data_IF_530734373113
#
_entry.id   IF_530734373113
#
_cell.length_a   1.000
_cell.length_b   1.000
_cell.length_c   1.000
_cell.angle_alpha   90.00
_cell.angle_beta   90.00
_cell.angle_gamma   90.00
#
_symmetry.space_group_name_H-M   'P 1'
#
loop_
_entity.id
_entity.type
_entity.pdbx_description
1 polymer ?
#
# COMPACT_ATOMS: atom_id res chain seq x y z
N UNK A 1 14.92 6.78 10.97
CA UNK A 1 14.83 8.25 11.38
C UNK A 1 14.95 8.81 13.17
N UNK A 2 14.20 7.54 13.58
CA UNK A 2 14.58 7.68 15.26
C UNK A 2 16.60 8.04 15.55
N UNK A 3 16.92 7.21 15.20
CA UNK A 3 18.02 6.90 15.28
C UNK A 3 18.98 8.57 14.80
N UNK A 4 18.95 9.31 14.12
CA UNK A 4 19.55 10.23 14.00
C UNK A 4 18.92 11.34 15.36
N UNK A 5 18.16 11.35 15.85
CA UNK A 5 17.52 12.18 16.58
C UNK A 5 18.31 11.52 17.74
N UNK A 6 18.12 10.56 18.32
CA UNK A 6 18.62 9.68 19.42
C UNK A 6 19.62 10.01 19.36
N UNK A 7 20.69 10.17 18.35
CA UNK A 7 22.22 9.67 18.32
C UNK A 7 22.95 11.44 18.07
N UNK A 8 21.79 12.77 17.78
CA UNK A 8 22.57 13.82 17.60
C UNK A 8 22.03 14.56 18.86
N UNK A 9 21.03 13.90 20.18
CA UNK A 9 21.22 14.45 20.91
C UNK A 9 22.50 14.00 21.97
N UNK A 10 22.67 12.53 22.23
CA UNK A 10 23.37 12.38 22.60
C UNK A 10 24.47 12.42 22.11
N UNK A 11 25.28 12.79 21.06
CA UNK A 11 26.41 13.66 20.53
C UNK A 11 26.78 14.42 20.95
N UNK A 12 25.79 15.76 21.06
CA UNK A 12 25.67 16.47 21.79
C UNK A 12 26.17 16.78 23.41
N UNK A 13 24.80 15.51 24.48
CA UNK A 13 25.28 15.84 25.51
C UNK A 13 26.74 15.09 25.43
N UNK A 14 27.34 14.03 24.99
CA UNK A 14 28.86 13.78 25.20
C UNK A 14 30.09 14.53 25.04
N UNK A 15 29.89 14.83 24.01
CA UNK A 15 31.00 15.58 23.09
C UNK A 15 30.69 17.06 22.93
N UNK A 16 29.93 17.09 23.87
CA UNK A 16 29.67 19.19 23.90
C UNK A 16 29.82 19.78 22.85
N UNK A 17 28.80 20.38 22.26
CA UNK A 17 29.00 21.35 20.95
C UNK A 17 28.16 20.95 20.06
N UNK A 18 28.34 21.81 18.44
CA UNK A 18 27.60 21.19 17.45
C UNK A 18 28.11 20.20 16.54
N UNK A 19 29.74 19.83 16.71
CA UNK A 19 30.14 18.41 16.54
C UNK A 19 30.21 17.49 16.89
N UNK A 20 29.36 17.48 18.37
CA UNK A 20 28.79 16.17 18.81
C UNK A 20 27.92 15.94 18.34
N UNK A 21 26.68 17.28 18.21
CA UNK A 21 25.91 16.40 17.57
C UNK A 21 25.84 16.27 16.15
N UNK A 22 26.66 16.82 15.31
CA UNK A 22 27.11 16.12 14.32
C UNK A 22 27.28 14.65 13.79
N UNK A 23 28.60 14.72 14.69
CA UNK A 23 28.99 13.18 14.74
C UNK A 23 28.09 12.22 15.42
N UNK A 24 27.30 12.47 16.39
CA UNK A 24 25.73 11.93 16.69
C UNK A 24 24.70 10.98 15.53
N UNK A 25 24.49 12.70 15.04
CA UNK A 25 23.61 12.32 13.94
C UNK A 25 24.54 11.49 12.90
N UNK A 26 25.36 11.67 12.46
CA UNK A 26 26.40 10.56 11.53
C UNK A 26 26.17 9.17 11.81
N UNK A 27 26.88 9.22 13.11
CA UNK A 27 26.79 7.63 13.73
C UNK A 27 25.52 7.24 13.97
N UNK A 28 24.28 8.11 14.38
CA UNK A 28 22.58 7.58 14.40
C UNK A 28 22.10 7.30 12.61
N UNK A 29 22.88 7.86 11.71
CA UNK A 29 22.22 7.71 10.32
C UNK A 29 22.95 6.67 9.96
N UNK A 30 24.40 6.06 10.64
CA UNK A 30 25.01 4.58 10.30
C UNK A 30 23.81 3.94 10.77
N UNK A 31 23.65 3.59 12.19
CA UNK A 31 22.97 3.14 12.96
C UNK A 31 21.47 2.44 12.07
N UNK A 32 20.83 3.69 11.61
CA UNK A 32 19.39 3.59 11.07
C UNK A 32 19.71 2.86 9.46
N UNK A 33 21.00 3.37 8.94
CA UNK A 33 21.29 2.76 7.44
C UNK A 33 21.60 0.70 8.14
N UNK A 34 22.30 0.84 9.01
CA UNK A 34 22.51 -0.38 9.37
C UNK A 34 21.32 -1.54 10.01
N UNK A 35 20.26 -1.02 10.20
CA UNK A 35 18.88 -1.21 10.55
C UNK A 35 18.50 -1.13 9.49
N UNK A 36 18.29 -0.87 8.15
CA UNK A 36 18.38 -0.78 6.65
C UNK A 36 19.21 -1.46 5.91
N UNK A 37 19.90 -2.42 6.59
CA UNK A 37 20.80 -3.32 5.53
C UNK A 37 20.10 -3.32 4.19
N UNK A 38 21.05 -3.80 3.21
CA UNK A 38 21.06 -3.98 2.02
C UNK A 38 19.91 -5.70 2.08
N UNK A 39 18.97 -6.02 1.92
CA UNK A 39 17.89 -7.07 1.86
C UNK A 39 18.62 -8.35 1.42
N UNK A 40 19.18 -9.33 1.72
CA UNK A 40 20.05 -10.14 1.24
C UNK A 40 19.23 -11.28 0.55
N UNK A 41 19.85 -11.91 -0.66
CA UNK A 41 18.58 -12.07 -1.83
C UNK A 41 17.48 -13.57 -1.26
N UNK A 42 18.23 -14.27 -0.11
CA UNK A 42 17.39 -14.92 0.36
C UNK A 42 16.02 -14.30 1.61
N UNK A 43 16.70 -12.76 2.34
CA UNK A 43 15.50 -12.49 3.03
C UNK A 43 14.35 -11.96 2.05
N UNK A 44 14.81 -11.02 0.56
CA UNK A 44 13.73 -10.86 0.06
C UNK A 44 12.94 -12.00 -0.98
N UNK A 45 13.52 -13.38 -1.24
CA UNK A 45 12.70 -14.47 -1.47
C UNK A 45 11.64 -14.57 -0.36
N UNK A 46 11.75 -14.59 1.47
CA UNK A 46 11.39 -14.97 1.91
C UNK A 46 10.04 -13.85 2.40
N UNK A 47 10.43 -12.57 1.98
CA UNK A 47 9.55 -11.26 1.79
C UNK A 47 8.78 -11.75 0.72
N UNK A 48 8.92 -12.20 -0.59
CA UNK A 48 8.15 -12.16 -1.54
C UNK A 48 7.18 -13.55 -1.38
N UNK A 49 7.48 -14.51 -0.61
CA UNK A 49 6.98 -15.75 -0.64
C UNK A 49 5.67 -14.98 0.57
N UNK A 50 6.23 -14.56 1.77
CA UNK A 50 5.29 -13.88 2.99
C UNK A 50 3.86 -13.30 1.72
N UNK A 51 4.97 -12.32 1.38
CA UNK A 51 3.55 -11.25 1.22
C UNK A 51 2.72 -11.73 -0.11
N UNK A 52 2.96 -12.82 -1.02
CA UNK A 52 2.40 -13.87 -2.07
C UNK A 52 1.12 -14.18 -0.93
N UNK A 53 1.98 -15.01 -0.12
CA UNK A 53 0.88 -15.69 0.55
C UNK A 53 -0.42 -15.00 0.89
N UNK A 54 0.28 -14.06 2.17
CA UNK A 54 -0.36 -13.63 2.95
C UNK A 54 -1.78 -12.45 1.78
N UNK A 55 -1.16 -11.67 0.63
CA UNK A 55 -2.30 -11.33 -0.16
C UNK A 55 -3.68 -12.08 -0.51
N UNK A 56 -3.32 -13.73 -1.10
CA UNK A 56 -4.01 -14.04 -1.23
C UNK A 56 -5.25 -15.09 -0.43
N UNK A 57 -4.47 -15.40 0.74
CA UNK A 57 -4.88 -16.06 2.05
C UNK A 57 -6.35 -15.04 2.38
N UNK A 58 -5.44 -13.94 2.56
CA UNK A 58 -6.76 -12.53 3.51
C UNK A 58 -7.60 -12.48 2.19
N UNK A 59 -7.14 -12.67 0.72
CA UNK A 59 -8.65 -12.45 -0.04
C UNK A 59 -9.34 -13.00 -0.01
N UNK A 60 -9.12 -14.49 0.24
CA UNK A 60 -10.39 -15.22 -0.04
C UNK A 60 -10.80 -15.12 1.54
N UNK A 61 -10.32 -14.80 2.34
CA UNK A 61 -10.95 -14.51 3.57
C UNK A 61 -11.87 -13.21 3.63
N UNK A 62 -11.38 -12.46 3.52
CA UNK A 62 -12.51 -11.30 2.91
C UNK A 62 -13.71 -11.70 1.90
N UNK A 63 -13.36 -12.14 0.97
CA UNK A 63 -14.46 -12.89 -0.07
C UNK A 63 -15.50 -13.90 0.71
N UNK A 64 -14.79 -14.49 1.80
CA UNK A 64 -15.92 -15.39 2.99
C UNK A 64 -16.21 -14.99 3.82
N UNK A 65 -16.36 -13.17 4.35
CA UNK A 65 -16.32 -12.60 5.32
C UNK A 65 -18.00 -12.38 4.95
N UNK A 66 -18.94 -12.43 4.17
CA UNK A 66 -20.30 -12.69 4.28
C UNK A 66 -21.44 -13.81 4.16
N UNK A 67 -20.36 -15.12 4.45
CA UNK A 67 -20.23 -17.09 4.60
C UNK A 67 -20.86 -17.20 2.81
N UNK A 68 -20.27 -16.61 2.03
CA UNK A 68 -20.28 -17.48 0.84
C UNK A 68 -19.43 -16.84 -0.22
N UNK A 69 -19.02 -17.15 -0.82
CA UNK A 69 -18.35 -17.18 -1.72
C UNK A 69 -18.89 -16.48 -2.94
N UNK A 70 -19.45 -15.53 -3.80
CA UNK A 70 -20.31 -15.59 -4.81
C UNK A 70 -18.98 -15.62 -5.91
N UNK A 71 -20.04 -15.87 -7.39
CA UNK A 71 -18.97 -16.00 -8.84
C UNK A 71 -18.50 -14.45 -9.32
N UNK A 72 -19.03 -13.69 -8.74
CA UNK A 72 -18.50 -12.33 -8.97
C UNK A 72 -17.39 -11.96 -8.23
N UNK A 73 -17.10 -12.85 -6.90
CA UNK A 73 -15.80 -12.40 -6.04
C UNK A 73 -15.00 -13.58 -6.99
N UNK A 74 -15.62 -14.81 -7.00
CA UNK A 74 -14.40 -15.56 -8.10
C UNK A 74 -13.47 -14.50 -9.08
N UNK A 75 -14.20 -14.05 -9.72
CA UNK A 75 -14.25 -13.72 -11.54
C UNK A 75 -13.02 -12.10 -10.83
N UNK A 76 -13.55 -11.44 -9.79
CA UNK A 76 -12.90 -10.13 -9.13
C UNK A 76 -11.24 -10.94 -8.95
N UNK A 77 -11.24 -11.71 -8.33
CA UNK A 77 -9.78 -12.74 -8.12
C UNK A 77 -9.59 -13.11 -8.96
N UNK A 78 -9.58 -13.52 -10.14
CA UNK A 78 -9.27 -13.92 -11.68
C UNK A 78 -8.51 -12.79 -12.09
N UNK A 79 -9.54 -12.18 -12.36
CA UNK A 79 -9.23 -10.79 -13.19
C UNK A 79 -8.26 -9.90 -12.23
N UNK A 80 -7.97 -10.04 -10.78
CA UNK A 80 -6.82 -9.95 -10.11
C UNK A 80 -5.61 -10.33 -10.71
N UNK A 81 -5.41 -11.42 -10.59
CA UNK A 81 -4.46 -12.65 -10.92
C UNK A 81 -3.93 -12.07 -12.61
N UNK A 82 -4.97 -11.96 -13.17
CA UNK A 82 -5.02 -11.55 -14.63
C UNK A 82 -3.84 -10.30 -14.65
N UNK A 83 -4.19 -9.12 -13.97
CA UNK A 83 -4.03 -7.87 -14.05
C UNK A 83 -2.48 -7.87 -13.57
N UNK A 84 -2.04 -9.34 -12.48
CA UNK A 84 -0.71 -9.39 -11.82
C UNK A 84 0.18 -10.08 -13.35
N UNK A 85 -0.32 -10.22 -14.20
CA UNK A 85 0.06 -11.56 -15.19
C UNK A 85 0.91 -12.52 -14.47
N UNK A 86 0.35 -13.32 -13.72
CA UNK A 86 0.86 -14.50 -12.84
C UNK A 86 0.83 -16.02 -14.07
N UNK A 87 1.93 -16.09 -14.17
CA UNK A 87 2.43 -17.65 -15.10
C UNK A 87 1.33 -19.04 -14.07
N UNK A 88 1.44 -20.03 -14.81
CA UNK A 88 0.47 -20.73 -14.43
C UNK A 88 0.67 -21.55 -13.10
N UNK A 89 1.91 -21.76 -12.89
CA UNK A 89 2.52 -21.95 -11.48
C UNK A 89 2.22 -21.06 -10.43
N UNK A 90 2.19 -19.52 -10.56
CA UNK A 90 2.15 -18.75 -9.39
C UNK A 90 0.57 -18.67 -9.44
N UNK A 91 -0.56 -18.97 -10.42
CA UNK A 91 -2.01 -18.75 -10.51
C UNK A 91 -2.29 -19.71 -9.96
N UNK A 92 -2.01 -21.26 -10.17
CA UNK A 92 -2.48 -22.14 -9.05
C UNK A 92 -2.00 -22.05 -7.93
N UNK A 93 -1.23 -21.72 -7.09
CA UNK A 93 -0.58 -21.85 -5.97
C UNK A 93 -1.67 -20.11 -5.30
N UNK A 94 -1.57 -18.98 -6.36
CA UNK A 94 -2.56 -18.17 -5.63
C UNK A 94 -4.08 -18.75 -5.96
N UNK A 95 -4.55 -19.59 -6.19
CA UNK A 95 -6.10 -20.47 -6.01
C UNK A 95 -5.95 -20.45 -4.76
N UNK A 96 -5.15 -21.85 -4.69
CA UNK A 96 -5.36 -22.47 -3.17
C UNK A 96 -4.68 -21.67 -2.30
N UNK A 97 -3.96 -20.83 -2.07
CA UNK A 97 -3.92 -19.92 -1.31
C UNK A 97 -5.20 -19.49 -0.76
N UNK A 98 -5.77 -18.63 -1.65
CA UNK A 98 -7.41 -17.77 -1.69
C UNK A 98 -7.95 -18.96 -1.11
N UNK A 99 -8.64 -20.28 -1.91
CA UNK A 99 -9.13 -21.65 -0.81
C UNK A 99 -8.67 -21.90 0.01
N UNK A 100 -7.80 -21.71 1.13
CA UNK A 100 -6.90 -22.01 2.05
C UNK A 100 -7.66 -21.27 3.22
N UNK A 101 -7.64 -19.49 2.22
CA UNK A 101 -8.51 -18.54 3.80
C UNK A 101 -9.50 -18.48 3.66
N UNK A 102 -10.38 -19.14 2.71
CA UNK A 102 -11.78 -19.19 2.71
C UNK A 102 -12.24 -20.30 3.68
N UNK A 103 -11.33 -21.03 3.99
CA UNK A 103 -11.70 -22.23 5.56
C UNK A 103 -12.07 -21.35 6.68
N UNK A 104 -12.93 -21.91 6.89
CA UNK A 104 -13.20 -21.95 8.84
C UNK A 104 -12.24 -21.58 9.50
N UNK A 105 -11.12 -22.49 9.54
CA UNK A 105 -10.09 -22.83 10.27
C UNK A 105 -8.74 -21.54 10.33
N UNK A 106 -9.27 -21.36 8.59
CA UNK A 106 -8.02 -19.89 8.74
C UNK A 106 -8.08 -18.89 9.82
N UNK A 107 -6.99 -18.34 10.16
CA UNK A 107 -6.81 -17.73 11.36
C UNK A 107 -5.58 -16.45 10.66
N UNK A 108 -6.76 -15.05 10.66
CA UNK A 108 -6.15 -13.73 10.45
C UNK A 108 -4.56 -13.50 11.43
N UNK A 109 -4.81 -13.56 12.81
CA UNK A 109 -3.86 -13.26 13.63
C UNK A 109 -2.98 -13.96 13.35
N UNK A 110 -2.31 -15.28 12.63
CA UNK A 110 -1.71 -15.97 12.27
C UNK A 110 -0.93 -15.95 11.04
N UNK A 111 -1.96 -15.66 10.17
CA UNK A 111 -1.93 -14.89 8.62
C UNK A 111 -0.72 -13.45 9.16
N UNK A 112 -1.03 -12.74 10.29
CA UNK A 112 -0.88 -11.64 10.23
C UNK A 112 0.55 -11.13 11.00
N UNK A 113 0.59 -12.26 12.03
CA UNK A 113 2.09 -12.18 13.07
C UNK A 113 2.79 -12.68 11.90
N UNK A 114 2.97 -13.88 11.33
CA UNK A 114 4.08 -14.41 10.11
C UNK A 114 4.02 -13.10 9.14
N UNK A 115 3.41 -12.75 8.77
CA UNK A 115 3.65 -11.47 7.83
C UNK A 115 4.20 -10.59 8.76
N UNK A 116 3.93 -9.80 9.55
CA UNK A 116 4.62 -8.82 10.10
C UNK A 116 5.83 -9.04 10.50
N UNK A 117 6.27 -10.56 11.19
CA UNK A 117 7.71 -11.17 11.28
C UNK A 117 8.61 -11.19 10.24
N UNK A 118 7.91 -11.20 8.92
CA UNK A 118 8.76 -11.24 7.89
C UNK A 118 9.39 -9.68 7.44
N UNK A 119 7.73 -9.14 7.12
CA UNK A 119 7.55 -7.92 6.19
C UNK A 119 7.35 -6.77 6.75
N UNK A 120 7.60 -7.13 8.23
CA UNK A 120 6.75 -5.71 9.25
C UNK A 120 8.04 -4.34 9.12
N UNK A 121 8.47 -4.80 9.41
CA UNK A 121 9.87 -3.37 8.87
C UNK A 121 9.88 -2.62 7.33
N UNK A 122 9.00 -3.25 6.25
CA UNK A 122 8.67 -2.56 5.26
C UNK A 122 7.44 -1.67 5.32
N UNK A 123 7.34 -0.82 5.56
CA UNK A 123 6.00 0.02 5.98
C UNK A 123 5.60 0.19 4.36
N UNK A 124 6.04 0.22 3.09
CA UNK A 124 5.79 0.25 1.80
C UNK A 124 4.82 -1.35 1.64
N UNK A 125 5.64 -2.41 1.85
CA UNK A 125 4.97 -3.70 1.82
C UNK A 125 3.29 -4.02 2.65
N UNK A 126 3.40 -3.36 3.56
CA UNK A 126 2.12 -3.06 4.68
C UNK A 126 0.96 -2.16 3.77
N UNK A 127 1.36 -1.06 3.45
CA UNK A 127 0.80 -0.17 2.58
C UNK A 127 0.09 -1.12 1.56
N UNK A 128 0.77 -1.40 0.64
CA UNK A 128 0.75 -2.44 -0.25
C UNK A 128 -0.46 -3.24 -0.05
N UNK A 129 -0.38 -4.30 0.55
CA UNK A 129 -1.10 -5.26 1.13
C UNK A 129 -2.31 -4.99 1.20
N UNK A 130 -2.33 -3.76 2.32
CA UNK A 130 -3.85 -3.34 2.19
C UNK A 130 -4.82 -2.63 1.51
N UNK A 131 -3.91 -2.06 0.54
CA UNK A 131 -3.87 -1.38 -0.82
C UNK A 131 -4.69 -2.72 -1.54
N UNK A 132 -3.90 -3.76 -1.57
CA UNK A 132 -4.34 -4.92 -2.88
C UNK A 132 -6.00 -5.44 -2.31
N UNK A 133 -5.87 -5.95 -0.65
CA UNK A 133 -7.49 -5.97 -0.01
C UNK A 133 -8.53 -5.30 -0.23
N UNK A 134 -8.35 -3.52 0.17
CA UNK A 134 -9.34 -3.13 -0.16
C UNK A 134 -9.76 -2.80 -1.52
N UNK A 135 -8.76 -2.59 -2.52
CA UNK A 135 -8.84 -2.61 -3.98
C UNK A 135 -9.52 -4.07 -4.65
N UNK A 136 -9.93 -5.08 -4.32
CA UNK A 136 -9.98 -6.22 -4.64
C UNK A 136 -12.11 -6.07 -4.12
N UNK A 137 -11.65 -6.00 -2.86
CA UNK A 137 -13.31 -6.04 -1.81
C UNK A 137 -13.99 -4.76 -2.35
N UNK A 138 -13.35 -3.78 -3.18
CA UNK A 138 -14.21 -2.85 -3.89
C UNK A 138 -14.30 -2.93 -5.11
N UNK A 139 -14.21 -4.07 -5.53
CA UNK A 139 -14.35 -4.06 -7.20
C UNK A 139 -15.55 -4.34 -7.94
N UNK A 140 -16.90 -4.51 -7.05
CA UNK A 140 -18.39 -4.34 -7.44
C UNK A 140 -18.74 -3.10 -6.75
N UNK A 141 -17.98 -2.29 -6.00
CA UNK A 141 -18.55 -1.04 -5.57
C UNK A 141 -18.30 -0.38 -4.51
N UNK A 142 -19.42 -0.76 -2.86
CA UNK A 142 -19.07 -0.22 -1.92
C UNK A 142 -18.56 -1.83 -1.03
N UNK A 143 -17.68 -1.72 -0.03
CA UNK A 143 -17.55 -2.60 1.09
C UNK A 143 -18.67 -2.80 1.91
N UNK A 144 -18.54 -4.19 1.47
CA UNK A 144 -19.64 -4.87 2.83
C UNK A 144 -19.06 -4.81 3.80
N UNK A 145 -20.23 -4.66 5.33
CA UNK A 145 -19.68 -4.28 6.49
C UNK A 145 -18.84 -5.32 7.18
N UNK A 146 -18.84 -6.81 6.56
CA UNK A 146 -18.39 -8.35 7.53
C UNK A 146 -16.83 -7.75 6.66
N UNK A 147 -16.83 -7.47 5.45
CA UNK A 147 -15.36 -6.89 4.81
C UNK A 147 -14.86 -6.27 5.37
N UNK A 148 -15.21 -4.98 5.69
CA UNK A 148 -14.52 -4.02 5.99
C UNK A 148 -14.38 -4.06 7.89
N UNK A 149 -15.42 -5.17 8.64
CA UNK A 149 -14.68 -5.59 9.76
C UNK A 149 -13.45 -6.20 9.34
N UNK A 150 -13.08 -7.07 8.76
CA UNK A 150 -12.07 -8.11 8.44
C UNK A 150 -11.06 -7.10 8.34
N UNK A 151 -10.72 -6.19 7.44
CA UNK A 151 -9.87 -5.05 6.75
C UNK A 151 -9.26 -4.59 7.61
N UNK A 152 -10.46 -4.03 8.30
CA UNK A 152 -10.45 -3.17 9.48
C UNK A 152 -9.24 -3.86 10.59
N UNK A 153 -9.34 -5.74 11.12
CA UNK A 153 -8.63 -6.22 11.98
C UNK A 153 -7.39 -6.21 11.33
N UNK A 154 -7.43 -6.09 10.26
CA UNK A 154 -5.98 -6.68 9.10
C UNK A 154 -5.14 -5.21 9.51
N UNK A 155 -5.89 -4.47 9.53
CA UNK A 155 -5.28 -2.77 9.30
C UNK A 155 -4.70 -2.72 10.44
N UNK A 156 -5.30 -2.75 11.43
CA UNK A 156 -4.53 -3.13 13.27
C UNK A 156 -3.76 -3.95 13.32
N UNK A 157 -3.25 -5.27 12.75
CA UNK A 157 -2.06 -5.60 12.78
C UNK A 157 -0.72 -5.22 12.24
N UNK A 158 -1.39 -4.63 10.95
CA UNK A 158 -0.30 -3.65 10.36
C UNK A 158 0.01 -2.44 11.27
N UNK A 159 -0.53 -2.07 12.06
CA UNK A 159 -0.56 -1.04 12.69
C UNK A 159 -0.92 0.30 12.59
N UNK A 160 -1.85 0.71 11.47
CA UNK A 160 -2.74 1.36 11.00
C UNK A 160 -3.97 1.83 12.19
N UNK A 161 -4.08 2.92 12.96
CA UNK A 161 -5.43 3.21 13.76
C UNK A 161 -6.67 3.26 12.77
N UNK A 162 -7.92 3.12 13.28
CA UNK A 162 -8.85 3.55 12.69
C UNK A 162 -9.34 4.28 11.71
N UNK A 163 -8.40 5.72 11.95
CA UNK A 163 -8.80 6.59 11.88
C UNK A 163 -7.92 7.07 9.90
N UNK A 164 -6.67 6.06 10.28
CA UNK A 164 -6.18 6.17 9.13
C UNK A 164 -6.40 4.93 8.26
N UNK A 165 -6.83 4.13 8.73
CA UNK A 165 -7.78 2.92 7.65
C UNK A 165 -8.94 3.51 6.85
N UNK A 166 -10.04 4.82 7.65
CA UNK A 166 -10.95 5.65 6.90
C UNK A 166 -10.71 6.10 6.04
N UNK A 167 -9.30 7.13 6.50
CA UNK A 167 -8.80 7.86 5.36
C UNK A 167 -8.48 6.49 3.83
N UNK A 168 -7.90 5.69 4.33
CA UNK A 168 -7.39 4.90 3.36
C UNK A 168 -8.60 4.46 1.96
N UNK A 169 -9.44 4.35 2.83
CA UNK A 169 -10.77 3.41 2.12
C UNK A 169 -11.10 4.67 1.39
N UNK A 170 -11.32 6.11 1.95
CA UNK A 170 -11.64 7.17 1.13
C UNK A 170 -10.85 7.71 0.26
N UNK A 171 -9.93 7.28 0.07
CA UNK A 171 -8.54 7.64 -0.63
C UNK A 171 -8.54 6.65 -1.90
N UNK A 172 -9.10 5.56 -2.13
CA UNK A 172 -8.95 4.48 -2.82
C UNK A 172 -10.34 4.39 -3.50
N UNK A 173 -11.12 4.22 -2.81
CA UNK A 173 -12.63 5.34 -3.30
C UNK A 173 -12.36 6.25 -4.65
N UNK A 174 -11.66 7.71 -4.40
CA UNK A 174 -11.70 8.42 -4.83
C UNK A 174 -10.50 8.66 -6.03
N UNK A 175 -9.68 6.93 -5.94
CA UNK A 175 -8.92 7.07 -6.91
C UNK A 175 -9.95 6.16 -7.60
N UNK A 176 -10.43 5.40 -7.61
CA UNK A 176 -11.37 4.57 -8.36
C UNK A 176 -12.50 5.80 -9.19
N UNK A 177 -13.10 6.24 -8.56
CA UNK A 177 -14.23 7.14 -9.51
C UNK A 177 -13.15 8.01 -10.51
N UNK A 178 -11.83 8.40 -10.03
CA UNK A 178 -10.97 9.48 -11.11
C UNK A 178 -10.45 8.41 -11.98
N UNK A 179 -10.35 7.26 -11.59
CA UNK A 179 -9.88 6.45 -13.16
C UNK A 179 -11.29 5.89 -13.94
N UNK A 180 -12.47 6.04 -13.74
CA UNK A 180 -13.45 5.44 -14.36
C UNK A 180 -13.79 6.96 -15.02
N UNK A 181 -13.56 8.22 -14.49
CA UNK A 181 -13.98 9.52 -15.32
C UNK A 181 -12.56 9.96 -15.90
N UNK A 182 -11.51 9.60 -16.22
CA UNK A 182 -10.50 9.80 -17.25
C UNK A 182 -10.53 8.51 -18.47
N UNK A 183 -11.07 7.75 -18.43
CA UNK A 183 -11.45 6.98 -19.78
C UNK A 183 -12.08 7.25 -20.53
N UNK A 184 -12.82 8.41 -20.40
CA UNK A 184 -13.43 8.70 -21.88
C UNK A 184 -12.89 9.66 -22.61
N UNK A 185 -12.80 9.71 -24.12
CA UNK A 185 -12.48 10.82 -25.30
C UNK A 185 -13.55 12.22 -24.81
N UNK A 186 -12.99 12.90 -24.16
CA UNK A 186 -13.43 14.27 -24.49
C UNK A 186 -12.55 15.40 -23.37
N UNK A 187 -11.94 16.13 -23.85
CA UNK A 187 -11.15 16.87 -23.36
C UNK A 187 -11.73 18.06 -23.26
N UNK A 188 -13.22 18.25 -22.07
CA UNK A 188 -13.27 19.26 -21.88
C UNK A 188 -12.94 19.68 -20.38
N UNK A 189 -12.74 21.11 -20.15
CA UNK A 189 -13.22 21.42 -18.46
C UNK A 189 -13.21 20.56 -17.44
N UNK A 190 -11.85 19.92 -16.31
CA UNK A 190 -12.52 18.77 -15.54
C UNK A 190 -13.54 19.25 -15.21
N UNK A 191 -14.62 18.35 -14.35
CA UNK A 191 -15.92 19.27 -13.66
C UNK A 191 -15.29 19.08 -12.41
N UNK A 192 -16.36 19.67 -11.37
CA UNK A 192 -15.92 19.93 -10.41
C UNK A 192 -15.81 18.65 -9.66
N UNK A 193 -15.86 17.62 -9.74
CA UNK A 193 -16.33 16.21 -8.90
C UNK A 193 -14.89 15.84 -9.40
N UNK A 194 -14.10 15.69 -10.77
CA UNK A 194 -13.58 14.98 -11.25
C UNK A 194 -11.98 15.90 -10.46
N UNK A 195 -12.00 16.93 -9.94
CA UNK A 195 -10.87 18.00 -9.43
C UNK A 195 -11.50 17.88 -7.74
N UNK A 196 -12.29 17.51 -7.46
CA UNK A 196 -12.63 17.24 -5.86
C UNK A 196 -11.98 15.62 -5.89
N UNK A 197 -12.30 14.81 -6.85
CA UNK A 197 -11.48 12.73 -6.67
C UNK A 197 -10.36 13.47 -6.59
N UNK A 198 -9.61 14.23 -7.47
CA UNK A 198 -7.96 14.33 -7.90
C UNK A 198 -7.48 14.96 -6.56
N UNK A 199 -7.92 15.59 -5.46
CA UNK A 199 -7.35 15.87 -4.09
C UNK A 199 -7.58 14.64 -3.04
N UNK A 200 -8.74 14.14 -2.82
CA UNK A 200 -8.84 13.19 -2.37
C UNK A 200 -8.02 11.77 -2.33
N UNK A 201 -7.81 11.79 -4.04
CA UNK A 201 -6.88 10.95 -4.72
C UNK A 201 -5.41 10.89 -4.41
N UNK A 202 -4.83 12.11 -3.65
CA UNK A 202 -3.69 12.54 -3.54
C UNK A 202 -3.41 12.16 -1.74
N UNK A 203 -4.87 12.25 -0.97
CA UNK A 203 -5.09 12.21 0.45
C UNK A 203 -4.79 13.95 0.48
N UNK A 204 -5.03 14.69 0.16
CA UNK A 204 -5.40 16.55 0.94
C UNK A 204 -6.33 16.88 0.15
N UNK A 205 -6.30 17.85 0.82
CA UNK A 205 -7.54 19.47 0.46
C UNK A 205 -7.50 20.28 -1.11
N UNK A 206 -8.36 21.24 -1.19
CA UNK A 206 -8.38 22.09 -1.80
C UNK A 206 -7.88 23.31 -1.09
N UNK A 207 -7.81 23.37 -0.22
CA UNK A 207 -7.10 24.32 0.71
C UNK A 207 -5.41 24.08 0.70
N UNK A 208 -5.02 23.28 0.69
CA UNK A 208 -4.04 22.63 1.30
C UNK A 208 -2.82 23.46 0.00
N UNK A 209 -1.80 24.00 0.21
CA UNK A 209 -0.80 24.77 -0.84
C UNK A 209 0.19 24.12 -1.37
N UNK A 210 0.41 24.55 -2.29
CA UNK A 210 0.83 23.92 -3.81
C UNK A 210 2.57 23.01 -3.34
N UNK A 211 2.86 22.96 -2.38
CA UNK A 211 3.97 22.07 -1.58
C UNK A 211 3.70 21.66 -0.43
N UNK A 212 2.46 21.36 0.02
CA UNK A 212 1.56 20.66 0.56
C UNK A 212 1.60 19.26 -0.23
N UNK A 213 0.26 19.95 -1.50
CA UNK A 213 0.03 18.82 -2.39
C UNK A 213 1.58 18.00 -3.17
N UNK A 214 2.49 18.68 -3.51
CA UNK A 214 3.42 18.54 -3.95
C UNK A 214 4.38 17.53 -3.26
N UNK A 215 4.54 17.76 -1.99
CA UNK A 215 5.20 16.73 -0.98
C UNK A 215 4.19 15.32 -0.84
N UNK A 216 2.56 15.62 -0.77
CA UNK A 216 1.83 14.35 -0.88
C UNK A 216 1.97 13.41 -2.35
N UNK A 217 2.01 14.26 -3.10
CA UNK A 217 2.23 13.35 -4.32
C UNK A 217 3.82 12.33 -4.50
N UNK A 218 4.92 13.32 -4.23
CA UNK A 218 5.85 13.07 -4.47
C UNK A 218 6.14 11.28 -3.31
N UNK A 219 5.69 11.55 -2.18
CA UNK A 219 5.55 10.75 -1.05
C UNK A 219 4.72 9.55 -1.57
N UNK A 220 3.50 9.49 -2.40
CA UNK A 220 2.89 8.56 -2.90
C UNK A 220 3.48 7.82 -4.08
N UNK A 221 4.19 8.66 -4.81
CA UNK A 221 5.03 8.11 -5.85
C UNK A 221 6.35 7.14 -5.55
N UNK A 222 6.68 7.80 -4.47
CA UNK A 222 8.22 7.43 -4.10
C UNK A 222 6.96 5.46 -3.09
N UNK A 223 6.29 5.83 -2.68
CA UNK A 223 5.48 4.52 -1.95
C UNK A 223 5.31 3.66 -2.58
N UNK A 224 4.89 3.74 -4.20
CA UNK A 224 4.11 2.62 -5.05
C UNK A 224 5.40 2.51 -6.41
N UNK A 225 6.64 3.41 -6.01
CA UNK A 225 8.14 2.88 -6.99
C UNK A 225 8.34 2.05 -7.22
N UNK A 226 7.72 1.42 -8.23
CA UNK A 226 8.27 -0.47 -8.57
C UNK A 226 9.53 -0.74 -8.33
N UNK A 227 10.90 -0.26 -8.30
CA UNK A 227 11.94 -0.72 -8.00
C UNK A 227 12.16 -1.27 -6.36
N UNK A 228 11.17 0.28 -5.79
CA UNK A 228 11.59 -0.07 -4.50
C UNK A 228 10.99 -0.67 -3.71
N UNK A 229 9.57 -1.29 -4.38
CA UNK A 229 8.75 -2.22 -3.98
C UNK A 229 9.61 -3.82 -4.19
N UNK A 230 10.06 -3.88 -5.39
CA UNK A 230 10.70 -5.23 -6.14
C UNK A 230 11.98 -5.11 -4.83
N UNK A 231 12.43 -4.47 -4.38
CA UNK A 231 13.78 -4.32 -3.80
C UNK A 231 13.78 -4.31 -2.46
N UNK A 232 12.23 -4.68 -1.73
CA UNK A 232 11.55 -4.97 -0.44
C UNK A 232 11.21 -6.02 -0.32
N UNK A 233 10.82 -6.92 -1.87
CA UNK A 233 10.44 -8.24 -1.58
C UNK A 233 9.27 -8.37 -2.12
N UNK A 234 8.43 -7.47 -3.12
CA UNK A 234 7.33 -6.80 -3.67
C UNK A 234 7.09 -8.78 -4.81
N UNK A 235 6.22 -9.74 -5.08
CA UNK A 235 6.64 -10.34 -6.28
C UNK A 235 6.90 -9.13 -7.46
N UNK A 236 7.25 -9.78 -8.24
CA UNK A 236 7.18 -8.74 -9.74
C UNK A 236 6.37 -8.90 -10.56
N UNK A 237 5.41 -10.13 -10.72
CA UNK A 237 3.98 -9.86 -11.17
C UNK A 237 3.01 -9.25 -10.42
N UNK A 238 3.41 -8.90 -9.14
CA UNK A 238 2.56 -7.94 -8.38
C UNK A 238 3.04 -6.63 -8.51
N UNK A 239 4.05 -6.20 -9.17
CA UNK A 239 4.64 -4.63 -9.37
C UNK A 239 3.61 -3.83 -10.45
N UNK A 240 2.69 -4.76 -11.21
CA UNK A 240 2.33 -3.90 -12.39
C UNK A 240 0.95 -3.18 -12.12
N UNK A 241 0.50 -3.52 -10.67
CA UNK A 241 -0.63 -2.74 -10.14
C UNK A 241 0.00 -1.56 -9.58
N UNK A 242 1.27 -1.41 -8.89
CA UNK A 242 1.81 -0.39 -7.95
C UNK A 242 2.12 0.76 -9.33
N UNK A 243 2.58 0.17 -10.37
CA UNK A 243 2.93 0.82 -11.41
C UNK A 243 1.45 1.10 -12.35
N UNK A 244 0.72 1.08 -12.51
CA UNK A 244 -0.77 1.65 -12.97
C UNK A 244 -1.20 2.86 -11.91
N UNK A 245 -1.15 2.26 -10.42
CA UNK A 245 -1.04 3.14 -9.42
C UNK A 245 -0.60 4.50 -9.40
N UNK A 246 1.03 4.44 -9.55
CA UNK A 246 1.85 5.33 -10.00
C UNK A 246 1.18 6.51 -10.82
N UNK A 247 1.19 5.94 -12.07
CA UNK A 247 0.57 6.56 -13.29
C UNK A 247 -1.17 7.47 -12.59
N UNK A 248 -1.72 6.74 -11.95
CA UNK A 248 -3.23 7.79 -11.68
C UNK A 248 -2.64 8.52 -10.74
N UNK A 249 -1.78 8.18 -9.87
CA UNK A 249 -1.41 9.21 -9.03
C UNK A 249 -1.04 10.61 -9.45
N UNK A 250 -0.21 9.97 -10.99
CA UNK A 250 1.07 11.45 -11.73
C UNK A 250 -0.78 12.06 -11.61
N UNK A 251 -1.52 11.39 -12.96
CA UNK A 251 -2.53 11.93 -13.65
C UNK A 251 -3.52 12.95 -13.02
N UNK A 252 -3.79 12.42 -11.55
CA UNK A 252 -4.55 13.27 -10.45
C UNK A 252 -3.57 14.79 -10.43
N UNK A 253 -2.43 14.93 -9.96
CA UNK A 253 -1.36 15.44 -9.43
C UNK A 253 -0.97 16.32 -10.58
N UNK A 254 -1.34 16.16 -12.14
CA UNK A 254 -1.41 16.87 -13.11
C UNK A 254 -2.78 18.03 -13.46
N UNK A 255 -3.45 16.94 -13.10
CA UNK A 255 -5.20 17.44 -13.26
C UNK A 255 -5.36 18.88 -12.27
N UNK A 256 -4.37 18.72 -10.95
CA UNK A 256 -4.35 19.70 -9.53
C UNK A 256 -3.69 20.94 -10.24
N UNK A 257 -2.24 20.57 -10.91
CA UNK A 257 -1.72 21.68 -11.19
C UNK A 257 -1.87 22.40 -12.53
N UNK A 258 -2.92 21.82 -13.12
CA UNK A 258 -3.18 22.69 -14.03
C UNK A 258 -4.39 23.18 -14.17
N UNK A 259 -5.30 22.88 -13.18
CA UNK A 259 -6.47 23.53 -12.54
C UNK A 259 -5.70 24.83 -11.60
N UNK A 260 -4.80 25.19 -11.02
CA UNK A 260 -4.35 26.25 -10.37
C UNK A 260 -3.23 27.29 -10.56
N UNK A 261 -2.92 26.80 -12.37
CA UNK A 261 -2.22 27.65 -13.39
C UNK A 261 -3.35 28.97 -13.07
#
# INVERSE_FOLDING_TARGET
MIGKIIGGIFGFMIAGGPFGALLGIYLGHQFDRARSGPITGGQQQQARDSFFQTVFSLLGHVAKADGRISSDEIAQAEALMDKMRLDSVSRKRAIELFKSGAKPEFSIDEAMQEFMRVCGRYNNLKQQLLNYLISLAMADGDLDPSEQEVLAKVARHLGFSAALFKQFIEMIKAQSRFRGSHSGPGAGRPSKNQLADAYRALGVNAEDSDSQIKRAYRKLVSQNHPDKLIGQGMPEDMVNLATEKTQEIQAAYELIVEHRK
#
